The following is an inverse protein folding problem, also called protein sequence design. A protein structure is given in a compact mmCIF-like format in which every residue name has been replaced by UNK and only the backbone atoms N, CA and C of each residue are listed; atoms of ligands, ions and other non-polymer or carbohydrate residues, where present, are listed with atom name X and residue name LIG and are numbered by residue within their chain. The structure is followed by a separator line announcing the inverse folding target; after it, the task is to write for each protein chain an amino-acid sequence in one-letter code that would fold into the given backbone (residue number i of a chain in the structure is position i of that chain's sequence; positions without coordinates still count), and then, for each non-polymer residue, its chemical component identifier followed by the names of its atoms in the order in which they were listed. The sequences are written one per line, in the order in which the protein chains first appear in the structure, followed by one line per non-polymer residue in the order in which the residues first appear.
data_IF_428501047211
#
_entry.id   IF_428501047211
#
_cell.length_a   1.000
_cell.length_b   1.000
_cell.length_c   1.000
_cell.angle_alpha   90.00
_cell.angle_beta   90.00
_cell.angle_gamma   90.00
#
_symmetry.space_group_name_H-M   'P 1'
#
loop_
_entity.id
_entity.type
_entity.pdbx_description
1 polymer ?
#
# COMPACT_ATOMS: atom_id res chain seq x y z
N UNK A 1 14.69 5.89 2.02
CA UNK A 1 13.50 5.86 2.22
C UNK A 1 13.36 4.15 2.50
N UNK A 2 12.61 3.45 3.56
CA UNK A 2 12.52 2.20 2.95
C UNK A 2 11.20 1.84 2.50
N UNK A 3 10.73 0.92 2.24
CA UNK A 3 9.82 0.20 1.46
C UNK A 3 9.30 -0.94 1.41
N UNK A 4 8.07 -1.69 0.88
CA UNK A 4 7.98 -3.04 0.83
C UNK A 4 7.80 -3.06 -0.74
N UNK A 5 8.11 -3.95 -1.67
CA UNK A 5 7.94 -4.46 -3.04
C UNK A 5 6.90 -5.42 -2.83
N UNK A 6 6.38 -5.38 -3.95
CA UNK A 6 5.47 -6.68 -4.34
C UNK A 6 5.74 -8.28 -3.93
N UNK A 7 6.73 -8.61 -4.32
CA UNK A 7 7.49 -9.69 -3.93
C UNK A 7 7.07 -9.86 -1.92
N UNK A 8 8.09 -9.38 -1.44
CA UNK A 8 7.90 -8.72 -0.18
C UNK A 8 6.68 -8.89 0.50
N UNK A 9 5.71 -7.96 -0.10
CA UNK A 9 4.24 -8.28 0.24
C UNK A 9 3.72 -9.44 0.37
N UNK A 10 3.95 -9.96 -1.30
CA UNK A 10 3.53 -11.48 -1.46
C UNK A 10 3.88 -12.82 -0.19
N UNK A 11 5.57 -12.32 0.22
CA UNK A 11 5.84 -13.35 1.18
C UNK A 11 5.08 -12.90 2.65
N UNK A 12 4.72 -12.32 2.39
CA UNK A 12 4.27 -11.28 4.00
C UNK A 12 2.40 -12.16 4.12
N UNK A 13 1.94 -11.83 3.05
CA UNK A 13 0.44 -12.29 3.02
C UNK A 13 0.69 -13.89 2.91
N UNK A 14 1.80 -14.44 2.06
CA UNK A 14 1.50 -16.09 2.52
C UNK A 14 1.89 -16.71 3.78
N UNK A 15 2.92 -15.90 4.53
CA UNK A 15 2.74 -16.67 5.62
C UNK A 15 1.55 -16.34 6.55
N UNK A 16 0.91 -15.41 6.71
CA UNK A 16 -0.21 -14.70 7.15
C UNK A 16 -1.63 -15.33 6.73
N UNK A 17 -1.51 -16.68 5.86
CA UNK A 17 -2.17 -17.59 4.99
C UNK A 17 -2.73 -18.45 6.27
N UNK A 18 -3.01 -18.47 7.28
CA UNK A 18 -3.49 -19.42 8.40
C UNK A 18 -5.51 -19.91 8.39
N UNK A 19 -5.65 -21.13 8.95
CA UNK A 19 -7.13 -20.93 8.25
C UNK A 19 -7.70 -20.75 9.81
N UNK A 20 -6.77 -20.04 10.82
CA UNK A 20 -7.21 -19.73 12.26
C UNK A 20 -7.57 -18.48 11.82
N UNK A 21 -8.56 -17.34 13.02
CA UNK A 21 -9.15 -16.62 12.50
C UNK A 21 -8.33 -15.05 13.03
N UNK A 22 -6.89 -15.10 13.71
CA UNK A 22 -5.80 -14.21 13.96
C UNK A 22 -4.95 -14.20 12.49
N UNK A 23 -4.80 -14.98 12.05
CA UNK A 23 -4.01 -15.30 10.70
C UNK A 23 -5.37 -14.03 9.66
N UNK A 24 -6.26 -14.59 9.93
CA UNK A 24 -7.15 -14.29 8.80
C UNK A 24 -7.23 -12.85 9.05
N UNK A 25 -7.61 -12.44 10.21
CA UNK A 25 -7.14 -11.07 10.30
C UNK A 25 -5.10 -10.45 9.86
N UNK A 26 -4.96 -11.10 10.48
CA UNK A 26 -3.42 -10.48 10.07
C UNK A 26 -3.16 -10.51 8.71
N UNK A 27 -3.78 -11.10 7.66
CA UNK A 27 -3.61 -11.00 6.16
C UNK A 27 -5.01 -9.94 5.78
N UNK A 28 -5.71 -9.53 6.46
CA UNK A 28 -6.72 -8.44 6.07
C UNK A 28 -5.87 -6.86 6.27
N UNK A 29 -5.46 -7.07 7.61
CA UNK A 29 -4.60 -5.89 7.93
C UNK A 29 -3.61 -5.46 6.86
N UNK A 30 -2.42 -6.38 6.60
CA UNK A 30 -1.50 -6.54 5.65
C UNK A 30 -2.06 -5.89 4.48
N UNK A 31 -3.78 -6.21 3.97
CA UNK A 31 -3.96 -5.88 2.64
C UNK A 31 -4.66 -4.45 2.39
N UNK A 32 -5.05 -3.86 3.56
CA UNK A 32 -5.59 -2.95 4.12
C UNK A 32 -4.50 -1.94 3.89
N UNK A 33 -3.40 -1.98 4.85
CA UNK A 33 -2.24 -1.46 4.60
C UNK A 33 -2.03 -0.69 3.83
N UNK A 34 -1.23 -2.38 2.55
CA UNK A 34 -0.68 -2.18 1.37
C UNK A 34 -1.44 -1.45 0.52
N UNK A 35 -3.16 -1.49 0.85
CA UNK A 35 -3.77 -0.83 -0.61
C UNK A 35 -4.00 0.63 -0.57
N UNK A 36 -4.14 1.04 1.18
CA UNK A 36 -4.32 2.57 1.16
C UNK A 36 -3.33 3.17 1.75
N UNK A 37 -2.61 2.68 2.27
CA UNK A 37 -1.67 3.12 2.68
C UNK A 37 -2.27 4.00 4.66
N UNK A 38 -3.35 3.34 5.42
CA UNK A 38 -3.71 4.23 6.01
C UNK A 38 -2.89 4.18 7.24
N UNK A 39 -2.90 5.68 8.31
CA UNK A 39 -2.18 5.44 9.26
C UNK A 39 -2.80 4.13 10.38
N UNK A 40 -1.63 3.44 11.37
CA UNK A 40 -2.16 2.60 12.54
C UNK A 40 -3.76 2.51 13.04
N UNK A 41 -3.72 4.06 13.25
CA UNK A 41 -4.84 4.46 14.19
C UNK A 41 -6.05 4.35 13.20
N UNK A 42 -5.76 4.96 12.33
CA UNK A 42 -7.27 5.17 11.45
C UNK A 42 -7.32 3.15 11.29
N UNK A 43 -6.72 2.48 11.16
CA UNK A 43 -6.91 0.76 10.44
C UNK A 43 -7.43 0.40 12.18
N UNK A 44 -6.98 0.68 13.09
CA UNK A 44 -7.47 0.05 14.53
C UNK A 44 -8.70 0.55 14.76
N UNK A 45 -9.33 1.89 14.04
CA UNK A 45 -10.27 2.78 14.26
C UNK A 45 -11.70 2.43 13.08
N UNK A 46 -11.39 1.37 11.82
CA UNK A 46 -12.39 1.01 11.54
C UNK A 46 -13.27 0.23 12.14
N UNK A 47 -14.77 0.46 11.47
CA UNK A 47 -15.73 -0.14 11.62
C UNK A 47 -16.65 -0.90 10.63
N UNK A 48 -17.16 -1.67 10.39
CA UNK A 48 -18.27 -2.40 9.60
C UNK A 48 -18.58 -1.34 8.08
N UNK A 49 -19.58 -1.10 9.24
CA UNK A 49 -20.21 0.68 8.23
C UNK A 49 -19.13 1.20 7.64
N UNK A 50 -18.08 1.69 8.01
CA UNK A 50 -16.95 1.98 7.07
C UNK A 50 -16.46 1.58 6.20
N UNK A 51 -16.92 0.20 5.89
CA UNK A 51 -16.58 -0.31 4.57
C UNK A 51 -17.93 -0.57 3.50
N UNK A 52 -17.49 0.30 2.42
CA UNK A 52 -18.36 -0.02 0.87
C UNK A 52 -17.78 -1.40 0.44
N UNK A 53 -18.45 -2.48 0.18
CA UNK A 53 -18.60 -3.76 -0.88
C UNK A 53 -19.00 -3.56 -1.98
N UNK A 54 -18.94 -2.69 -3.02
CA UNK A 54 -19.58 -2.97 -4.03
C UNK A 54 -20.07 -4.02 -5.06
N UNK A 55 -20.72 -4.59 -5.51
CA UNK A 55 -21.00 -5.51 -6.57
C UNK A 55 -20.88 -5.31 -8.12
N UNK A 56 -20.73 -3.83 -8.25
CA UNK A 56 -20.94 -2.79 -9.22
C UNK A 56 -19.72 -2.09 -8.90
N UNK A 57 -19.30 -1.25 -9.53
CA UNK A 57 -17.84 -0.11 -9.85
C UNK A 57 -16.81 -0.35 -8.78
N UNK A 58 -16.56 0.71 -7.18
CA UNK A 58 -15.59 0.74 -6.36
C UNK A 58 -15.72 0.40 -5.45
N UNK A 59 -15.28 -0.62 -4.62
CA UNK A 59 -15.13 -0.53 -3.28
C UNK A 59 -14.46 0.50 -2.37
N UNK A 60 -14.20 0.74 -1.27
CA UNK A 60 -14.19 1.66 -0.52
C UNK A 60 -13.75 1.43 0.76
N UNK A 61 -13.22 1.88 1.51
CA UNK A 61 -13.19 2.07 2.84
C UNK A 61 -12.70 3.79 3.41
N UNK A 62 -13.80 3.99 4.37
CA UNK A 62 -13.81 5.68 5.01
C UNK A 62 -13.11 5.94 5.99
N UNK A 63 -11.97 6.42 6.08
CA UNK A 63 -11.29 6.86 7.45
C UNK A 63 -11.40 7.78 8.02
N UNK A 64 -11.60 8.26 9.16
CA UNK A 64 -11.67 9.47 10.33
C UNK A 64 -10.33 9.44 10.55
N UNK A 65 -9.64 10.97 10.22
CA UNK A 65 -7.93 11.42 10.53
C UNK A 65 -8.28 11.82 11.76
N UNK A 66 -7.30 13.15 11.72
CA UNK A 66 -6.90 13.85 12.97
C UNK A 66 -7.93 15.15 12.71
N UNK A 67 -8.46 15.17 13.52
CA UNK A 67 -9.47 17.03 13.67
C UNK A 67 -10.83 16.31 12.40
N UNK A 68 -11.28 15.13 12.51
CA UNK A 68 -12.28 14.68 12.24
C UNK A 68 -12.82 14.71 10.36
N UNK A 69 -11.49 14.88 10.02
CA UNK A 69 -11.37 15.33 8.32
C UNK A 69 -11.53 13.58 7.91
N UNK A 70 -12.97 13.47 7.14
CA UNK A 70 -12.58 12.12 7.33
C UNK A 70 -12.05 12.11 5.43
N UNK A 71 -11.86 10.87 5.10
CA UNK A 71 -11.26 10.21 3.59
C UNK A 71 -12.20 9.16 2.90
N UNK A 72 -11.88 8.73 1.82
CA UNK A 72 -12.95 7.81 1.32
C UNK A 72 -11.72 7.46 -0.04
N UNK A 73 -11.07 6.19 0.65
CA UNK A 73 -10.12 5.19 -0.06
C UNK A 73 -10.66 4.18 -0.99
N UNK A 74 -10.75 4.13 -2.03
CA UNK A 74 -10.94 2.88 -3.01
C UNK A 74 -9.84 1.78 -2.50
N UNK A 75 -10.66 0.45 -2.83
CA UNK A 75 -9.59 -0.93 -2.21
C UNK A 75 -9.91 -1.75 -3.50
N UNK A 76 -8.91 -2.21 -3.75
CA UNK A 76 -8.82 -3.31 -4.64
C UNK A 76 -9.98 -4.13 -3.81
N UNK A 77 -10.32 -5.23 -5.58
CA UNK A 77 -11.46 -6.35 -5.60
C UNK A 77 -11.61 -7.12 -4.55
N UNK A 78 -10.01 -7.89 -4.52
CA UNK A 78 -9.44 -8.72 -3.67
C UNK A 78 -9.35 -8.80 -2.54
N UNK A 79 -9.40 -7.59 -1.53
CA UNK A 79 -9.17 -6.97 -0.43
C UNK A 79 -10.71 -6.58 -0.18
N UNK A 80 -11.66 -6.53 -1.35
CA UNK A 80 -13.11 -6.03 -0.34
C UNK A 80 -13.71 -6.85 -0.39
N UNK A 81 -13.30 -8.45 -1.40
CA UNK A 81 -13.81 -9.62 -0.97
C UNK A 81 -13.31 -10.28 0.41
N UNK A 82 -12.17 -10.22 0.37
CA UNK A 82 -11.54 -10.72 1.80
C UNK A 82 -11.94 -10.14 3.01
N UNK A 83 -12.06 -8.64 2.95
CA UNK A 83 -13.11 -8.16 3.93
C UNK A 83 -14.85 -8.68 4.18
N UNK A 84 -15.11 -8.79 3.26
CA UNK A 84 -16.55 -9.48 3.04
C UNK A 84 -16.75 -10.81 3.71
N UNK A 85 -15.98 -11.19 3.28
CA UNK A 85 -16.00 -12.83 3.80
C UNK A 85 -15.42 -13.10 5.16
N UNK A 86 -13.88 -12.41 5.82
CA UNK A 86 -14.05 -11.92 7.24
C UNK A 86 -15.42 -11.58 8.57
N UNK A 87 -15.70 -10.22 7.66
CA UNK A 87 -17.44 -9.97 8.37
C UNK A 87 -18.01 -10.69 8.29
N UNK A 88 -18.62 -11.55 7.54
CA UNK A 88 -19.67 -12.85 7.76
C UNK A 88 -18.87 -13.82 8.70
N UNK A 89 -17.84 -14.35 8.06
CA UNK A 89 -17.23 -15.71 8.80
C UNK A 89 -17.08 -15.08 10.32
N UNK A 90 -16.85 -13.76 10.75
CA UNK A 90 -16.85 -13.71 12.65
C UNK A 90 -18.19 -13.02 12.97
N UNK A 91 -19.19 -13.18 12.09
CA UNK A 91 -20.78 -12.47 12.28
C UNK A 91 -20.83 -11.22 12.84
N UNK A 92 -20.18 -10.14 12.11
CA UNK A 92 -19.37 -8.99 12.80
C UNK A 92 -20.61 -8.05 11.94
N UNK A 93 -21.36 -7.51 13.61
CA UNK A 93 -22.58 -6.33 12.76
C UNK A 93 -22.51 -4.79 12.41
N UNK A 94 -23.31 -4.21 12.13
CA UNK A 94 -22.84 -2.76 12.19
C UNK A 94 -22.27 -2.23 13.05
N UNK A 95 -21.56 -1.21 12.72
CA UNK A 95 -21.11 -0.63 13.90
C UNK A 95 -19.86 -1.25 14.91
N UNK A 96 -19.69 -2.66 14.41
CA UNK A 96 -18.64 -3.33 14.92
C UNK A 96 -17.33 -3.20 14.74
N UNK A 97 -16.19 -3.31 15.70
CA UNK A 97 -14.64 -2.52 14.82
C UNK A 97 -14.29 -4.13 14.51
N UNK A 98 -13.60 -3.91 12.93
CA UNK A 98 -13.52 -4.44 11.81
C UNK A 98 -12.34 -5.29 12.20
N UNK A 99 -11.11 -4.63 13.56
CA UNK A 99 -10.12 -5.60 14.00
C UNK A 99 -10.04 -6.06 15.22
N UNK A 100 -10.75 -6.93 15.67
CA UNK A 100 -10.83 -7.41 16.96
C UNK A 100 -9.18 -8.50 17.41
N UNK A 101 -9.03 -8.23 18.72
CA UNK A 101 -7.68 -9.09 19.56
C UNK A 101 -8.74 -10.37 20.36
N UNK A 102 -7.72 -11.18 20.85
CA UNK A 102 -8.53 -12.34 21.39
C UNK A 102 -9.23 -11.85 22.30
N UNK A 103 -10.64 -12.73 22.49
CA UNK A 103 -11.90 -12.21 23.35
C UNK A 103 -12.31 -11.12 23.08
N UNK A 104 -12.67 -10.41 21.67
CA UNK A 104 -13.43 -9.68 20.94
C UNK A 104 -12.39 -8.21 21.90
N UNK A 105 -11.26 -7.97 22.38
CA UNK A 105 -10.84 -7.10 22.94
C UNK A 105 -10.09 -5.67 21.18
N UNK A 106 -10.02 -4.80 21.70
CA UNK A 106 -9.73 -3.55 20.79
C UNK A 106 -8.13 -3.95 20.27
N UNK A 107 -8.27 -4.10 18.90
CA UNK A 107 -6.85 -4.24 18.52
C UNK A 107 -5.82 -3.17 18.58
N UNK A 108 -4.90 -3.03 19.18
CA UNK A 108 -4.03 -1.75 19.80
C UNK A 108 -3.21 -1.17 18.61
N UNK A 109 -2.22 -0.06 18.88
CA UNK A 109 -0.99 0.37 17.91
C UNK A 109 0.02 -0.75 18.00
N UNK A 110 0.20 -1.08 19.26
CA UNK A 110 1.65 -1.44 19.52
C UNK A 110 1.64 -3.45 19.26
N UNK A 111 0.10 -3.57 19.19
CA UNK A 111 -0.53 -4.87 19.00
C UNK A 111 -0.17 -5.22 17.27
N UNK A 112 -0.25 -4.23 16.45
CA UNK A 112 -0.35 -4.25 15.32
C UNK A 112 1.13 -3.58 14.43
N UNK A 113 1.71 -3.09 15.14
CA UNK A 113 3.08 -2.89 14.97
C UNK A 113 4.25 -4.19 15.32
N UNK A 114 3.59 -4.92 16.93
CA UNK A 114 3.96 -6.26 16.82
C UNK A 114 3.65 -7.60 15.96
N UNK A 115 2.58 -7.59 15.11
CA UNK A 115 1.99 -8.33 14.36
C UNK A 115 2.66 -8.35 13.22
N UNK A 116 3.01 -7.23 12.65
CA UNK A 116 3.84 -6.96 11.73
C UNK A 116 5.20 -7.16 11.63
N UNK A 117 5.70 -7.26 12.90
CA UNK A 117 7.19 -7.29 12.69
C UNK A 117 7.50 -9.04 12.70
N UNK A 118 6.07 -9.81 13.32
CA UNK A 118 6.46 -11.72 13.66
C UNK A 118 6.06 -11.41 12.39
N UNK A 119 5.42 -10.77 11.80
CA UNK A 119 5.23 -11.93 10.24
C UNK A 119 6.21 -11.64 9.04
N UNK A 120 6.87 -10.05 9.03
CA UNK A 120 8.09 -9.59 8.62
C UNK A 120 9.19 -10.60 9.14
N UNK A 121 9.30 -10.88 10.22
CA UNK A 121 10.45 -12.17 10.06
C UNK A 121 10.21 -13.78 9.84
N UNK A 122 9.08 -14.19 9.87
CA UNK A 122 8.57 -15.06 9.23
C UNK A 122 8.73 -15.40 7.40
N UNK A 123 8.48 -14.05 7.43
CA UNK A 123 8.34 -13.54 6.01
C UNK A 123 9.82 -13.73 5.03
N UNK A 124 10.94 -13.60 5.83
CA UNK A 124 12.48 -13.30 5.41
C UNK A 124 12.81 -15.01 5.18
N UNK A 125 12.35 -15.78 4.88
CA UNK A 125 12.66 -16.87 4.40
C UNK A 125 12.36 -17.33 3.07
N UNK A 126 11.27 -16.46 2.61
CA UNK A 126 10.79 -16.41 0.93
C UNK A 126 11.46 -15.12 0.20
N UNK A 127 11.78 -14.13 1.15
CA UNK A 127 11.69 -12.52 0.73
C UNK A 127 13.42 -12.45 1.39
N UNK A 128 14.59 -12.79 1.27
CA UNK A 128 15.80 -12.33 2.22
C UNK A 128 15.17 -10.48 2.05
N UNK A 129 15.80 -9.90 1.49
CA UNK A 129 15.49 -8.48 1.31
C UNK A 129 14.90 -8.10 2.49
N UNK A 130 13.82 -8.50 3.24
CA UNK A 130 13.07 -8.29 4.36
C UNK A 130 14.19 -8.14 5.72
N UNK A 131 15.21 -9.04 5.86
CA UNK A 131 16.51 -8.86 6.57
C UNK A 131 16.46 -7.62 6.83
N UNK A 132 17.09 -7.04 6.11
CA UNK A 132 17.92 -5.74 5.72
C UNK A 132 16.32 -4.10 6.35
N UNK A 133 15.29 -4.73 6.29
CA UNK A 133 14.34 -3.54 6.25
C UNK A 133 13.62 -3.59 7.61
N UNK A 134 13.49 -2.48 8.50
CA UNK A 134 12.80 -2.63 9.81
C UNK A 134 11.23 -2.70 9.44
N UNK A 135 10.37 -3.50 8.82
CA UNK A 135 9.25 -3.30 8.16
C UNK A 135 8.17 -2.87 9.69
N UNK A 136 7.18 -1.53 9.24
CA UNK A 136 6.42 -1.06 10.49
C UNK A 136 5.34 -0.71 9.95
N UNK A 137 4.22 -0.23 10.40
CA UNK A 137 2.54 0.47 9.64
C UNK A 137 3.42 1.86 8.81
N UNK A 138 4.38 2.72 9.15
CA UNK A 138 4.79 3.20 8.52
C UNK A 138 5.58 2.64 6.99
N UNK A 139 6.14 1.78 7.16
CA UNK A 139 6.54 0.98 5.67
C UNK A 139 5.60 1.04 4.72
N UNK A 140 4.70 0.29 5.13
CA UNK A 140 3.33 0.26 4.42
C UNK A 140 2.90 1.17 3.78
N UNK A 141 2.73 2.25 4.26
CA UNK A 141 2.06 3.93 4.15
C UNK A 141 3.60 4.52 2.99
N UNK A 142 4.78 4.07 3.41
CA UNK A 142 5.75 4.36 2.24
C UNK A 142 5.36 3.85 1.03
N UNK A 143 5.13 2.31 1.20
CA UNK A 143 5.12 1.34 0.01
C UNK A 143 3.75 1.86 -0.69
N UNK A 144 2.13 2.06 0.19
CA UNK A 144 1.09 2.72 -0.96
C UNK A 144 1.68 3.93 -1.86
N UNK A 145 2.54 4.62 -1.24
CA UNK A 145 3.02 5.69 -2.01
C UNK A 145 3.46 5.87 -2.75
N UNK A 146 4.90 5.09 -3.01
CA UNK A 146 5.54 4.40 -3.95
C UNK A 146 4.57 4.07 -5.03
N UNK A 147 3.90 2.66 -4.76
CA UNK A 147 3.47 2.28 -5.69
C UNK A 147 2.10 2.92 -6.79
N UNK A 148 1.95 4.11 -5.88
CA UNK A 148 0.65 5.07 -6.84
C UNK A 148 2.10 5.72 -7.62
N UNK A 149 2.88 6.40 -6.76
CA UNK A 149 3.97 7.11 -7.62
C UNK A 149 4.24 6.53 -9.35
N UNK A 150 4.55 5.33 -8.85
CA UNK A 150 5.30 4.36 -9.81
C UNK A 150 4.03 4.01 -10.96
N UNK A 151 2.75 4.11 -10.25
CA UNK A 151 1.90 3.71 -11.21
C UNK A 151 1.25 4.87 -12.20
N UNK A 152 2.08 6.37 -11.53
CA UNK A 152 2.05 7.64 -12.55
C UNK A 152 1.13 8.75 -12.20
N UNK A 153 0.53 8.16 -10.69
CA UNK A 153 -0.55 9.20 -9.66
C UNK A 153 0.33 10.00 -9.44
N UNK A 154 -0.38 11.49 -9.50
CA UNK A 154 0.53 12.89 -9.47
C UNK A 154 0.26 13.17 -7.59
N UNK A 155 0.92 13.69 -7.36
CA UNK A 155 0.99 13.94 -6.13
C UNK A 155 0.25 14.76 -5.35
N UNK A 156 -0.32 15.87 -5.94
CA UNK A 156 -1.85 15.97 -5.24
C UNK A 156 -2.43 15.12 -5.19
N UNK A 157 -3.06 14.03 -5.70
CA UNK A 157 -3.70 12.90 -5.65
C UNK A 157 -3.26 12.36 -4.72
N UNK A 158 -2.18 11.76 -4.82
CA UNK A 158 -1.30 10.76 -3.35
C UNK A 158 -1.32 11.30 -2.17
N UNK A 159 -1.33 12.75 -1.87
CA UNK A 159 -1.44 13.53 -0.30
C UNK A 159 -2.88 13.51 -0.02
N UNK A 160 -4.02 13.24 -1.09
CA UNK A 160 -5.11 13.30 -0.69
C UNK A 160 -5.67 11.74 -0.25
N UNK A 161 -5.45 10.98 -1.44
CA UNK A 161 -5.14 9.22 -0.88
C UNK A 161 -4.37 9.14 0.22
N UNK A 162 -3.23 9.47 1.04
CA UNK A 162 -2.24 9.22 2.48
C UNK A 162 -3.39 10.24 3.31
N UNK A 163 -4.33 11.25 2.79
CA UNK A 163 -4.94 12.03 3.85
C UNK A 163 -3.44 12.59 4.42
N UNK A 164 -2.68 13.77 4.06
CA UNK A 164 -1.39 14.02 4.50
C UNK A 164 -1.94 15.84 4.34
N UNK A 165 -1.75 16.74 5.44
CA UNK A 165 -1.98 17.86 5.95
C UNK A 165 -1.43 18.77 4.91
N UNK A 166 -0.34 18.34 4.32
CA UNK A 166 0.48 19.22 3.50
C UNK A 166 1.26 18.52 2.64
N UNK A 167 1.34 19.08 1.19
CA UNK A 167 2.28 18.33 -0.16
C UNK A 167 3.68 18.58 0.19
N UNK A 168 3.96 18.99 0.80
CA UNK A 168 5.25 18.79 1.12
C UNK A 168 5.39 17.36 1.81
N UNK A 169 4.67 16.84 2.31
CA UNK A 169 5.03 15.44 3.03
C UNK A 169 5.14 14.18 1.86
N UNK A 170 4.71 14.79 0.90
CA UNK A 170 4.24 13.92 -0.40
C UNK A 170 5.51 14.21 -1.34
N UNK A 171 5.98 15.20 -1.19
CA UNK A 171 7.22 15.32 -2.36
C UNK A 171 8.71 14.85 -2.06
N UNK A 172 8.67 14.21 -0.94
CA UNK A 172 9.52 13.27 -0.25
C UNK A 172 9.70 11.78 -0.99
N UNK A 173 8.51 11.78 -1.61
CA UNK A 173 8.26 10.40 -2.36
C UNK A 173 8.90 10.69 -3.71
N UNK A 174 8.52 11.91 -4.69
CA UNK A 174 9.35 12.03 -5.64
C UNK A 174 10.47 12.14 -5.73
N UNK A 175 11.40 13.03 -4.29
CA UNK A 175 12.91 12.67 -4.59
C UNK A 175 13.60 11.37 -4.65
N UNK A 176 12.55 10.59 -4.02
CA UNK A 176 12.57 9.28 -3.34
C UNK A 176 12.72 8.37 -5.18
N UNK A 177 11.53 8.71 -5.76
CA UNK A 177 11.62 8.20 -7.08
C UNK A 177 12.62 8.55 -8.54
N UNK A 178 12.95 9.86 -7.86
CA UNK A 178 13.67 10.09 -8.91
C UNK A 178 15.17 9.94 -8.91
N UNK A 179 15.11 9.47 -7.54
CA UNK A 179 16.71 8.79 -7.17
C UNK A 179 16.82 7.25 -7.48
N UNK A 180 15.78 6.73 -7.40
CA UNK A 180 15.54 5.20 -7.97
C UNK A 180 15.59 5.26 -9.53
N UNK A 181 14.96 6.37 -10.40
CA UNK A 181 15.06 5.89 -11.41
C UNK A 181 16.43 6.22 -12.09
N UNK A 182 17.26 7.26 -11.24
CA UNK A 182 18.94 7.65 -11.52
C UNK A 182 19.31 6.56 -11.37
N UNK A 183 19.53 5.60 -10.08
CA UNK A 183 19.97 4.30 -10.01
C UNK A 183 19.82 2.92 -11.24
N UNK A 184 18.46 3.47 -11.42
CA UNK A 184 18.16 2.03 -12.84
C UNK A 184 18.48 2.55 -13.94
N UNK A 185 18.94 4.15 -14.33
CA UNK A 185 19.45 4.20 -15.65
C UNK A 185 21.09 4.39 -14.82
N UNK A 186 21.59 4.30 -14.71
CA UNK A 186 23.21 3.88 -14.22
C UNK A 186 23.54 2.78 -14.84
N UNK A 187 22.49 1.84 -13.89
CA UNK A 187 22.90 0.32 -14.42
C UNK A 187 22.48 -0.23 -15.56
N UNK A 188 22.07 0.22 -17.07
CA UNK A 188 21.38 0.27 -17.87
C UNK A 188 22.57 0.77 -18.98
N UNK A 189 23.02 1.61 -18.38
CA UNK A 189 24.55 2.39 -18.84
C UNK A 189 25.79 1.69 -18.83
N UNK A 190 25.92 1.21 -17.98
CA UNK A 190 27.03 0.19 -17.54
C UNK A 190 26.78 -1.18 -18.45
N UNK A 191 25.72 -1.34 -18.65
CA UNK A 191 25.51 -2.24 -20.25
C UNK A 191 25.12 -2.62 -21.27
N UNK A 192 25.35 -1.31 -21.73
CA UNK A 192 24.75 -0.51 -22.77
C UNK A 192 25.98 -0.34 -23.85
N UNK A 193 26.88 -1.13 -24.11
CA UNK A 193 26.87 -0.64 -25.51
C UNK A 193 26.26 -0.73 -26.59
N UNK A 194 25.28 0.00 -26.46
CA UNK A 194 24.14 0.09 -27.76
C UNK A 194 24.16 1.29 -28.33
N UNK A 195 25.04 1.60 -29.32
CA UNK A 195 24.69 2.89 -30.10
C UNK A 195 23.47 2.74 -30.77
N UNK A 196 22.50 3.59 -29.56
CA UNK A 196 21.21 3.78 -30.44
C UNK A 196 21.56 5.00 -31.49
N UNK A 197 21.41 4.29 -32.54
CA UNK A 197 21.13 4.86 -33.98
C UNK A 197 19.61 4.78 -33.96
N UNK A 198 19.17 6.25 -33.29
CA UNK A 198 18.14 6.29 -34.10
C UNK A 198 17.93 7.27 -34.79
N UNK A 199 17.64 7.13 -36.25
CA UNK A 199 17.18 8.01 -37.16
C UNK A 199 15.90 8.47 -37.48
N UNK A 200 15.17 9.65 -36.83
CA UNK A 200 14.09 9.93 -36.72
C UNK A 200 13.50 10.29 -38.40
N UNK A 201 12.07 9.42 -38.38
CA UNK A 201 11.49 9.42 -39.88
C UNK A 201 11.49 10.85 -40.02
N UNK A 202 11.37 10.89 -41.74
CA UNK A 202 11.16 12.21 -42.35
C UNK A 202 10.20 12.87 -42.14
N UNK A 203 8.65 12.15 -41.35
CA UNK A 203 7.53 12.65 -41.26
C UNK A 203 8.05 13.68 -39.47
N UNK A 204 8.52 13.23 -38.87
CA UNK A 204 9.01 13.74 -37.29
C UNK A 204 10.27 15.32 -37.83
N UNK A 205 10.79 14.90 -39.05
CA UNK A 205 12.02 15.75 -39.07
C UNK A 205 11.16 17.09 -39.50
N UNK A 206 9.92 16.64 -41.06
CA UNK A 206 9.36 17.67 -41.42
C UNK A 206 8.19 18.61 -40.50
N UNK A 207 7.66 17.60 -39.59
CA UNK A 207 6.91 18.32 -38.60
C UNK A 207 7.29 18.83 -37.61
N UNK A 208 8.99 18.83 -37.30
CA UNK A 208 9.54 19.92 -35.99
C UNK A 208 9.92 21.35 -37.11
N UNK A 209 10.45 21.00 -38.31
CA UNK A 209 10.80 22.30 -39.02
C UNK A 209 9.82 22.98 -39.32
N UNK A 210 8.27 22.79 -39.76
CA UNK A 210 7.03 23.01 -39.13
C UNK A 210 6.70 23.99 -38.37
N UNK A 211 7.46 24.14 -37.13
CA UNK A 211 6.92 24.63 -35.88
C UNK A 211 7.88 26.02 -35.24
#
# INVERSE_FOLDING_TARGET
MTFIDKNEYEAMLMVSNGPDILSLRDKMMLMILYNTGCRVSELINIHTQDVVIAHEGTSSIRFMGKGRKERVTPIWKTTAAFIGDYIKLQNLVDNDKLFQGRNKAPLTRSGVAQRITVISAKAEESALSLKEKRVTPHTFRHSAAMNLLQAGVDISTIAIWLGHESIETTHRYMVADIELKRKAMEKLEETADISFNYQPSFSILSFLESL
#
